data_IF_124882672804
#
_entry.id   IF_124882672804
#
_cell.length_a   1.000
_cell.length_b   1.000
_cell.length_c   1.000
_cell.angle_alpha   90.00
_cell.angle_beta   90.00
_cell.angle_gamma   90.00
#
_symmetry.space_group_name_H-M   'P 1'
#
loop_
_entity.id
_entity.type
_entity.pdbx_description
1 polymer ?
#
# COMPACT_ATOMS: atom_id res chain seq x y z
N UNK A 1 6.59 2.38 -29.36
CA UNK A 1 6.12 3.73 -28.62
C UNK A 1 7.62 3.45 -27.62
N UNK A 2 8.39 4.61 -27.61
CA UNK A 2 9.45 4.34 -26.92
C UNK A 2 9.11 4.81 -25.33
N UNK A 3 9.38 3.64 -24.57
CA UNK A 3 9.21 3.42 -23.49
C UNK A 3 10.19 4.36 -22.45
N UNK A 4 9.70 5.64 -22.27
CA UNK A 4 10.29 6.66 -21.38
C UNK A 4 10.02 5.91 -19.96
N UNK A 5 10.98 5.02 -18.83
CA UNK A 5 10.37 4.83 -18.02
C UNK A 5 10.74 5.56 -16.96
N UNK A 6 9.55 5.49 -16.63
CA UNK A 6 9.27 6.43 -15.38
C UNK A 6 10.04 6.72 -14.47
N UNK A 7 10.82 7.94 -14.37
CA UNK A 7 11.85 8.03 -13.06
C UNK A 7 11.17 7.43 -11.30
N UNK A 8 12.17 7.14 -11.09
CA UNK A 8 11.61 6.35 -9.28
C UNK A 8 11.12 7.50 -8.95
N UNK A 9 11.20 8.34 -8.64
CA UNK A 9 10.68 9.58 -7.75
C UNK A 9 9.15 9.70 -8.19
N UNK A 10 8.72 9.51 -9.66
CA UNK A 10 7.29 9.82 -10.26
C UNK A 10 6.56 8.26 -10.02
N UNK A 11 7.30 7.24 -9.74
CA UNK A 11 6.27 6.21 -9.50
C UNK A 11 6.13 6.03 -7.91
N UNK A 12 7.22 6.91 -7.09
CA UNK A 12 6.85 7.45 -5.36
C UNK A 12 5.91 7.88 -5.34
N UNK A 13 6.30 9.20 -5.99
CA UNK A 13 4.55 10.18 -5.83
C UNK A 13 3.33 9.19 -6.20
N UNK A 14 3.37 8.88 -7.51
CA UNK A 14 2.21 8.19 -7.83
C UNK A 14 1.88 6.81 -6.66
N UNK A 15 2.32 6.22 -5.98
CA UNK A 15 1.87 5.21 -5.02
C UNK A 15 1.43 6.08 -3.87
N UNK A 16 2.19 6.91 -3.75
CA UNK A 16 1.14 8.35 -2.30
C UNK A 16 0.09 8.85 -3.10
N UNK A 17 -0.08 9.35 -4.17
CA UNK A 17 -1.07 9.49 -4.54
C UNK A 17 -2.31 8.21 -5.15
N UNK A 18 -1.95 7.41 -4.89
CA UNK A 18 -3.17 6.30 -5.12
C UNK A 18 -3.38 6.12 -7.20
N UNK A 19 -2.08 6.93 -7.82
CA UNK A 19 -2.43 6.41 -9.38
C UNK A 19 -2.13 5.01 -9.88
N UNK A 20 -2.38 4.98 -11.31
CA UNK A 20 -1.60 3.99 -11.70
C UNK A 20 -0.30 3.53 -12.18
N UNK A 21 0.61 2.89 -11.34
CA UNK A 21 1.92 3.13 -11.64
C UNK A 21 2.40 2.72 -13.08
N UNK A 22 1.32 2.65 -14.08
CA UNK A 22 2.01 2.21 -15.55
C UNK A 22 2.27 3.47 -16.10
N UNK A 23 0.93 4.62 -15.86
CA UNK A 23 0.43 5.64 -16.68
C UNK A 23 0.36 6.74 -15.86
N UNK A 24 0.55 6.80 -14.62
CA UNK A 24 0.02 8.11 -13.38
C UNK A 24 -0.77 9.00 -13.62
N UNK A 25 -2.06 8.23 -14.26
CA UNK A 25 -3.35 9.21 -14.84
C UNK A 25 -4.56 9.02 -14.14
N UNK A 26 -4.90 7.82 -13.36
CA UNK A 26 -6.22 7.51 -13.16
C UNK A 26 -5.61 6.90 -11.36
N UNK A 27 -6.53 7.16 -11.02
CA UNK A 27 -6.32 6.52 -9.10
C UNK A 27 -7.20 4.54 -9.57
N UNK A 28 -6.33 4.32 -8.85
CA UNK A 28 -6.55 2.70 -8.75
C UNK A 28 -7.56 2.61 -7.96
N UNK A 29 -8.15 3.40 -7.20
CA UNK A 29 -9.30 3.42 -6.17
C UNK A 29 -10.64 3.66 -6.72
N UNK A 30 -11.48 2.60 -6.60
CA UNK A 30 -13.00 2.39 -7.19
C UNK A 30 -13.84 2.92 -5.81
N UNK A 31 -13.85 2.61 -5.20
CA UNK A 31 -14.88 2.63 -3.58
C UNK A 31 -13.76 2.01 -2.47
N UNK A 32 -14.68 2.63 -1.08
CA UNK A 32 -13.88 2.59 0.43
C UNK A 32 -14.04 0.90 0.15
N UNK A 33 -12.38 0.13 0.31
CA UNK A 33 -11.91 -1.27 0.30
C UNK A 33 -12.12 -1.73 -1.07
N UNK A 34 -12.28 -0.86 -1.78
CA UNK A 34 -12.10 -1.86 -3.03
C UNK A 34 -11.38 -1.03 -4.71
N UNK A 35 -10.88 -2.07 -4.81
CA UNK A 35 -9.79 -1.33 -6.51
C UNK A 35 -10.02 -1.94 -7.95
N UNK A 36 -9.50 -0.82 -8.49
CA UNK A 36 -10.55 -1.20 -9.96
C UNK A 36 -9.55 -2.39 -10.43
N UNK A 37 -10.84 -3.51 -11.36
CA UNK A 37 -10.03 -4.31 -11.97
C UNK A 37 -9.35 -3.73 -13.10
N UNK A 38 -8.97 -2.25 -13.48
CA UNK A 38 -8.03 -1.89 -14.77
C UNK A 38 -8.18 -0.64 -14.45
N UNK A 39 -7.05 -0.18 -15.40
CA UNK A 39 -6.85 1.41 -15.58
C UNK A 39 -7.61 1.89 -16.26
N UNK A 40 -8.39 3.09 -16.12
CA UNK A 40 -9.27 3.95 -16.92
C UNK A 40 -8.90 4.60 -17.99
N UNK A 41 -7.67 4.55 -18.07
CA UNK A 41 -6.81 5.53 -19.40
C UNK A 41 -5.55 4.84 -19.88
N UNK A 42 -4.73 3.97 -19.30
CA UNK A 42 -3.99 2.98 -19.79
C UNK A 42 -4.60 1.16 -20.32
N UNK A 43 -5.47 1.24 -19.83
CA UNK A 43 -6.05 -0.31 -19.26
C UNK A 43 -5.04 -1.68 -19.08
N UNK A 44 -4.21 -0.93 -18.42
CA UNK A 44 -3.42 -2.07 -17.53
C UNK A 44 -4.18 -2.70 -16.64
N UNK A 45 -4.17 -4.14 -16.00
CA UNK A 45 -4.79 -4.96 -15.76
C UNK A 45 -4.46 -4.74 -14.00
N UNK A 46 -4.92 -4.74 -13.04
CA UNK A 46 -4.54 -4.27 -11.25
C UNK A 46 -4.93 -5.82 -10.98
N UNK A 47 -6.04 -6.35 -11.33
CA UNK A 47 -6.26 -7.38 -10.25
C UNK A 47 -6.06 -8.78 -11.84
N UNK A 48 -4.57 -9.47 -12.15
CA UNK A 48 -4.47 -10.59 -13.00
C UNK A 48 -5.14 -11.77 -12.92
N UNK A 49 -5.03 -11.75 -11.43
CA UNK A 49 -5.69 -13.24 -11.10
C UNK A 49 -6.33 -13.50 -9.81
N UNK A 50 -7.18 -14.14 -9.71
CA UNK A 50 -7.60 -14.78 -8.24
C UNK A 50 -6.03 -14.85 -7.10
N UNK A 51 -6.32 -14.05 -6.34
CA UNK A 51 -5.12 -14.27 -5.33
C UNK A 51 -3.69 -13.47 -5.17
N UNK A 52 -3.71 -12.09 -6.40
CA UNK A 52 -2.74 -11.35 -6.71
C UNK A 52 -2.98 -10.32 -5.19
N UNK A 53 -3.82 -9.90 -4.87
CA UNK A 53 -4.30 -9.30 -3.34
C UNK A 53 -3.42 -9.88 -2.20
N UNK A 54 -2.76 -10.73 -2.01
CA UNK A 54 -2.13 -11.66 -1.24
C UNK A 54 -0.75 -10.77 -0.99
N UNK A 55 -0.47 -9.75 -2.12
CA UNK A 55 0.55 -9.01 -2.18
C UNK A 55 0.45 -8.15 -1.62
N UNK A 56 -0.55 -7.65 -1.91
CA UNK A 56 -1.13 -6.23 -1.02
C UNK A 56 -1.49 -6.58 0.78
N UNK A 57 -1.72 -7.81 0.43
CA UNK A 57 -1.98 -7.67 2.32
C UNK A 57 -0.59 -7.98 2.98
N UNK A 58 0.18 -8.87 2.29
CA UNK A 58 1.47 -8.51 2.95
C UNK A 58 2.15 -7.89 3.34
N UNK A 59 2.48 -6.29 2.15
CA UNK A 59 2.63 -5.21 2.22
C UNK A 59 2.11 -4.57 3.34
N UNK A 60 0.60 -4.77 4.00
CA UNK A 60 -0.20 -4.13 4.64
C UNK A 60 0.42 -4.72 5.84
N UNK A 61 0.69 -5.97 6.33
CA UNK A 61 0.66 -6.43 7.56
C UNK A 61 1.98 -6.17 7.77
N UNK A 62 3.09 -6.19 6.64
CA UNK A 62 4.60 -5.98 7.57
C UNK A 62 4.70 -4.59 7.89
N UNK A 63 4.22 -3.88 7.31
CA UNK A 63 3.84 -2.56 7.22
C UNK A 63 3.45 -1.97 8.85
N UNK A 64 2.13 -2.61 8.86
CA UNK A 64 2.17 -2.18 10.40
C UNK A 64 2.51 -3.08 11.22
N UNK A 65 3.42 -3.78 11.59
CA UNK A 65 3.99 -4.73 12.38
C UNK A 65 5.17 -4.05 12.23
N UNK A 66 5.56 -2.97 11.43
CA UNK A 66 6.75 -2.21 11.53
C UNK A 66 6.11 -0.82 12.33
N UNK A 67 4.83 -0.53 12.09
CA UNK A 67 4.86 0.46 12.55
C UNK A 67 4.32 0.54 14.08
N UNK A 68 3.74 -0.98 14.70
CA UNK A 68 3.94 -1.65 16.10
C UNK A 68 5.37 -1.26 16.42
N UNK A 69 5.77 -1.92 16.02
CA UNK A 69 7.73 -2.33 16.53
C UNK A 69 7.99 -0.82 16.65
N UNK A 70 7.98 0.02 16.34
CA UNK A 70 8.68 1.17 16.44
C UNK A 70 7.90 1.92 17.33
N UNK A 71 6.45 2.23 17.44
CA UNK A 71 5.60 3.07 18.62
C UNK A 71 6.09 2.23 20.29
N UNK A 72 5.89 1.04 20.16
CA UNK A 72 6.83 -0.16 21.18
C UNK A 72 8.17 0.59 21.56
N UNK A 73 8.79 0.27 20.65
CA UNK A 73 9.93 0.75 21.12
C UNK A 73 10.30 2.24 21.33
N UNK A 74 9.61 3.23 20.74
CA UNK A 74 9.36 4.64 21.45
C UNK A 74 8.97 4.67 22.88
N UNK A 75 8.21 3.64 23.35
CA UNK A 75 7.12 3.66 24.49
C UNK A 75 7.92 2.98 26.14
N UNK A 76 9.29 2.50 25.59
CA UNK A 76 10.18 1.53 26.46
C UNK A 76 10.59 2.74 27.71
N UNK A 77 10.73 3.82 27.29
CA UNK A 77 10.80 5.27 28.66
C UNK A 77 9.85 5.22 29.90
N UNK A 78 8.40 5.27 29.05
CA UNK A 78 7.33 4.91 29.78
C UNK A 78 6.36 4.05 30.29
N UNK A 79 6.76 2.80 29.63
CA UNK A 79 6.08 1.51 29.67
C UNK A 79 6.01 1.06 31.14
N UNK A 80 6.68 1.30 32.23
CA UNK A 80 7.02 0.99 33.51
C UNK A 80 5.92 1.49 34.07
N UNK A 81 5.90 2.72 33.98
CA UNK A 81 4.11 3.76 34.53
C UNK A 81 3.37 3.28 34.27
N UNK A 82 3.03 3.39 32.58
CA UNK A 82 1.70 3.75 31.90
C UNK A 82 1.51 2.13 31.12
N UNK A 83 1.66 0.93 30.96
CA UNK A 83 1.76 -0.17 30.71
C UNK A 83 0.50 -0.10 29.82
N UNK A 84 -1.14 0.23 30.87
CA UNK A 84 -2.03 0.13 30.15
C UNK A 84 -2.42 1.35 28.89
N UNK A 85 -1.92 1.98 29.05
CA UNK A 85 -2.08 3.30 28.10
C UNK A 85 -1.15 3.21 26.97
N UNK A 86 -0.10 2.64 27.05
CA UNK A 86 0.79 1.85 25.73
C UNK A 86 -0.10 0.33 25.31
N UNK A 87 -0.37 -0.14 25.82
CA UNK A 87 -1.21 -1.24 25.27
C UNK A 87 -2.63 -1.00 24.43
N UNK A 88 -3.48 0.07 25.04
CA UNK A 88 -4.50 0.70 23.76
C UNK A 88 -4.08 1.33 23.13
N UNK A 89 -2.54 2.75 23.12
CA UNK A 89 -2.21 3.00 21.76
C UNK A 89 -1.88 1.37 20.70
N UNK A 90 -1.00 1.12 21.18
CA UNK A 90 -0.65 -0.53 20.25
C UNK A 90 -1.80 -0.94 19.60
N UNK A 91 -2.92 -1.60 20.23
CA UNK A 91 -3.94 -2.23 20.06
C UNK A 91 -4.95 -1.08 18.85
N UNK A 92 -4.94 0.28 19.34
CA UNK A 92 -5.30 1.17 18.66
C UNK A 92 -4.64 1.40 17.19
N UNK A 93 -3.54 1.29 17.25
CA UNK A 93 -3.03 1.09 15.83
C UNK A 93 -2.75 -0.06 14.84
N UNK A 94 -3.15 -1.21 15.82
CA UNK A 94 -2.91 -2.44 15.11
C UNK A 94 -4.62 -2.50 14.23
N UNK A 95 -5.22 -2.08 14.68
CA UNK A 95 -7.03 -1.84 14.22
C UNK A 95 -6.45 -0.81 13.07
N UNK A 96 -6.45 0.73 13.54
CA UNK A 96 -6.68 1.73 12.81
C UNK A 96 -5.74 1.69 11.38
N UNK A 97 -4.71 1.49 11.54
CA UNK A 97 -3.45 1.55 10.64
C UNK A 97 -3.44 1.20 9.71
N UNK A 98 -4.04 -0.66 9.90
CA UNK A 98 -4.03 -1.59 8.43
C UNK A 98 -5.57 -0.96 7.49
N UNK A 99 -6.63 -0.40 8.38
CA UNK A 99 -7.95 -0.08 7.90
C UNK A 99 -6.86 1.22 7.12
N UNK A 100 -6.49 2.20 7.58
CA UNK A 100 -6.07 3.48 6.75
C UNK A 100 -5.53 2.98 5.46
N UNK A 101 -4.31 2.22 5.63
CA UNK A 101 -3.07 2.15 4.80
C UNK A 101 -3.52 0.66 3.88
N UNK A 102 -5.48 0.26 4.15
CA UNK A 102 -5.17 -0.60 2.76
C UNK A 102 -5.54 -0.44 1.20
N UNK A 103 -5.17 1.54 0.74
CA UNK A 103 -5.19 1.68 -0.42
C UNK A 103 -3.74 2.15 -0.64
N UNK A 104 -3.34 2.12 0.25
CA UNK A 104 -2.09 2.45 0.27
C UNK A 104 -0.83 1.11 -0.48
N UNK A 105 -1.23 0.23 0.76
CA UNK A 105 -0.65 -1.41 0.12
C UNK A 105 -0.75 -1.88 -1.08
N UNK A 106 -1.54 -1.91 -1.64
CA UNK A 106 -2.25 -2.09 -3.03
C UNK A 106 -1.55 -0.87 -3.66
N UNK A 107 -1.50 -0.11 -3.76
CA UNK A 107 -0.89 1.09 -4.40
C UNK A 107 0.98 0.50 -4.52
N UNK A 108 1.21 0.28 -3.34
CA UNK A 108 2.69 -0.18 -2.95
C UNK A 108 2.86 -1.51 -4.11
N UNK A 109 2.09 -2.63 -3.74
CA UNK A 109 2.18 -3.80 -4.87
C UNK A 109 1.94 -3.51 -5.89
N UNK A 110 1.13 -2.75 -6.44
CA UNK A 110 1.07 -2.99 -7.69
C UNK A 110 2.31 -1.91 -8.03
N UNK A 111 2.82 -1.21 -8.15
CA UNK A 111 4.20 -0.28 -8.11
C UNK A 111 5.20 -1.01 -8.20
N UNK A 112 5.40 -2.41 -7.16
CA UNK A 112 6.66 -3.33 -6.91
C UNK A 112 6.32 -4.22 -8.17
N UNK A 113 4.92 -4.85 -8.49
CA UNK A 113 4.76 -5.64 -9.43
C UNK A 113 5.04 -4.57 -11.07
N UNK A 114 4.46 -3.75 -11.09
CA UNK A 114 5.48 -2.79 -12.26
C UNK A 114 6.45 -2.98 -12.49
N UNK A 115 7.17 -2.60 -11.46
CA UNK A 115 9.16 -2.88 -11.43
C UNK A 115 9.30 -4.28 -12.14
N UNK A 116 8.92 -5.27 -11.10
CA UNK A 116 9.62 -6.11 -11.26
C UNK A 116 9.26 -7.03 -12.59
N UNK A 117 7.99 -6.91 -13.05
CA UNK A 117 6.94 -7.75 -14.50
C UNK A 117 6.75 -7.00 -15.08
N UNK A 118 6.53 -5.68 -14.92
CA UNK A 118 5.26 -4.81 -15.60
C UNK A 118 3.91 -5.58 -15.81
N UNK A 119 2.71 -4.26 -15.56
CA UNK A 119 1.16 -4.89 -15.38
C UNK A 119 1.16 -5.10 -17.22
N UNK A 120 0.53 -6.25 -17.08
CA UNK A 120 -0.29 -6.58 -18.70
C UNK A 120 -1.30 -5.45 -18.90
N UNK A 121 -1.53 -5.47 -19.85
CA UNK A 121 -3.05 -4.91 -20.67
C UNK A 121 -3.72 -5.57 -21.38
N UNK A 122 -5.12 -5.56 -20.71
CA UNK A 122 -6.10 -5.64 -21.49
C UNK A 122 -6.31 -5.00 -23.35
#
# INVERSE_FOLDING_TARGET
MRSNRPSFANLLRWCLLLRCPACGKASIVEAPFRIKDHCSSCRVVFQREQGFFVGAILVNVVTTEVVILLAYMASLQVINVHYQFVLVILFLIAVLFPVAFYHHSWSAWLTFDHLVEGLPRS
#
